data_IF_275036187300
#
_entry.id   IF_275036187300
#
_cell.length_a   1.000
_cell.length_b   1.000
_cell.length_c   1.000
_cell.angle_alpha   90.00
_cell.angle_beta   90.00
_cell.angle_gamma   90.00
#
_symmetry.space_group_name_H-M   'P 1'
#
loop_
_entity.id
_entity.type
_entity.pdbx_description
1 polymer ?
#
# COMPACT_ATOMS: atom_id res chain seq x y z
N UNK A 1 23.20 11.46 -40.73
CA UNK A 1 23.96 11.88 -39.40
C UNK A 1 25.30 11.45 -39.22
N UNK A 2 26.27 11.96 -39.78
CA UNK A 2 27.87 11.06 -39.32
C UNK A 2 28.42 11.85 -38.20
N UNK A 3 28.72 11.50 -37.10
CA UNK A 3 29.27 12.12 -35.74
C UNK A 3 30.74 12.26 -36.02
N UNK A 4 30.82 13.67 -36.16
CA UNK A 4 32.25 13.76 -36.07
C UNK A 4 33.04 13.36 -34.77
N UNK A 5 34.26 12.49 -34.56
CA UNK A 5 34.86 12.31 -33.41
C UNK A 5 36.12 12.45 -33.70
N UNK A 6 36.59 12.94 -34.68
CA UNK A 6 38.08 14.30 -34.65
C UNK A 6 38.58 15.05 -33.60
N UNK A 7 37.89 15.70 -32.91
CA UNK A 7 37.87 16.38 -31.75
C UNK A 7 38.64 15.84 -30.52
N UNK A 8 38.75 14.44 -30.57
CA UNK A 8 38.71 13.05 -29.58
C UNK A 8 40.55 12.67 -29.61
N UNK A 9 40.42 13.31 -30.59
CA UNK A 9 41.90 12.84 -31.05
C UNK A 9 43.12 13.54 -30.31
N UNK A 10 42.33 15.26 -29.71
CA UNK A 10 43.84 15.83 -29.40
C UNK A 10 43.83 16.25 -27.88
N UNK A 11 42.55 15.80 -27.51
CA UNK A 11 42.43 15.63 -25.86
C UNK A 11 43.50 15.04 -25.55
N UNK A 12 43.90 15.71 -24.26
CA UNK A 12 44.76 15.36 -22.88
C UNK A 12 43.96 13.71 -22.18
N UNK A 13 44.65 12.69 -22.13
CA UNK A 13 44.58 11.55 -21.85
C UNK A 13 43.36 11.56 -20.55
N UNK A 14 43.85 12.33 -19.55
CA UNK A 14 42.44 12.45 -18.60
C UNK A 14 41.26 13.05 -18.67
N UNK A 15 41.33 13.73 -19.90
CA UNK A 15 39.91 14.37 -20.48
C UNK A 15 39.05 13.29 -21.09
N UNK A 16 40.05 12.35 -22.01
CA UNK A 16 39.49 11.43 -22.30
C UNK A 16 38.95 10.29 -21.78
N UNK A 17 39.17 9.71 -20.62
CA UNK A 17 39.42 8.76 -19.63
C UNK A 17 37.84 9.61 -18.77
N UNK A 18 37.68 10.67 -18.17
CA UNK A 18 36.47 11.42 -18.19
C UNK A 18 35.29 11.22 -19.05
N UNK A 19 35.90 11.79 -20.36
CA UNK A 19 34.45 11.54 -20.99
C UNK A 19 33.90 10.19 -21.19
N UNK A 20 34.76 9.03 -21.07
CA UNK A 20 34.15 7.94 -21.17
C UNK A 20 33.56 7.18 -20.02
N UNK A 21 34.61 7.64 -18.91
CA UNK A 21 33.59 7.07 -17.22
C UNK A 21 31.91 7.88 -17.30
N UNK A 22 31.80 9.26 -18.12
CA UNK A 22 30.55 9.52 -18.48
C UNK A 22 29.78 9.18 -18.90
N UNK A 23 30.19 8.54 -20.13
CA UNK A 23 29.42 7.85 -20.94
C UNK A 23 28.55 6.68 -20.45
N UNK A 24 30.05 5.71 -19.49
CA UNK A 24 29.55 4.35 -19.18
C UNK A 24 28.56 4.62 -18.03
N UNK A 25 28.66 6.10 -17.20
CA UNK A 25 27.78 6.44 -15.71
C UNK A 25 26.28 6.34 -16.42
N UNK A 26 26.59 6.95 -17.52
CA UNK A 26 25.35 7.81 -18.67
C UNK A 26 24.56 6.59 -18.86
N UNK A 27 24.96 5.65 -19.33
CA UNK A 27 24.60 4.32 -19.95
C UNK A 27 24.11 3.26 -19.28
N UNK A 28 24.99 3.12 -17.90
CA UNK A 28 24.43 2.78 -16.26
C UNK A 28 23.04 3.05 -15.91
N UNK A 29 23.42 4.47 -15.58
CA UNK A 29 22.22 5.14 -14.93
C UNK A 29 20.93 5.13 -15.58
N UNK A 30 20.91 5.26 -17.04
CA UNK A 30 19.61 5.26 -18.20
C UNK A 30 19.37 3.85 -18.18
N UNK A 31 20.27 2.62 -18.18
CA UNK A 31 19.42 1.38 -18.19
C UNK A 31 18.68 0.92 -16.88
N UNK A 32 19.52 1.12 -15.70
CA UNK A 32 18.77 1.18 -14.63
C UNK A 32 17.78 2.07 -14.09
N UNK A 33 17.39 3.10 -14.97
CA UNK A 33 16.67 3.99 -14.61
C UNK A 33 15.27 3.24 -15.83
N UNK A 34 15.24 3.40 -16.61
CA UNK A 34 14.48 2.79 -17.57
C UNK A 34 13.73 1.05 -16.94
N UNK A 35 14.82 0.48 -16.72
CA UNK A 35 13.85 -1.17 -16.21
C UNK A 35 13.40 -0.67 -14.72
N UNK A 36 14.29 0.64 -14.03
CA UNK A 36 13.23 0.50 -12.97
C UNK A 36 12.10 1.48 -13.64
N UNK A 37 11.72 2.15 -14.34
CA UNK A 37 10.40 3.04 -14.61
C UNK A 37 9.44 1.76 -15.20
N UNK A 38 10.12 0.68 -15.94
CA UNK A 38 9.14 -0.65 -16.44
C UNK A 38 9.10 -1.16 -15.59
N UNK A 39 9.64 -1.24 -14.45
CA UNK A 39 8.78 -2.32 -13.39
C UNK A 39 7.90 -1.80 -12.03
N UNK A 40 7.98 -0.22 -11.97
CA UNK A 40 7.20 -0.18 -11.25
C UNK A 40 5.79 0.90 -11.78
N UNK A 41 5.83 0.59 -13.21
CA UNK A 41 4.62 1.26 -13.54
C UNK A 41 3.57 -0.04 -14.12
N UNK A 42 2.32 0.18 -13.52
CA UNK A 42 1.26 -0.55 -13.31
C UNK A 42 0.69 -0.80 -13.96
N UNK A 43 1.11 -0.63 -15.55
CA UNK A 43 0.23 -1.15 -16.73
C UNK A 43 0.38 -2.86 -17.29
N UNK A 44 1.74 -3.06 -16.37
CA UNK A 44 1.55 -4.56 -16.68
C UNK A 44 0.68 -5.18 -15.72
N UNK A 45 0.40 -4.41 -14.48
CA UNK A 45 -0.79 -5.14 -13.20
C UNK A 45 -1.90 -4.85 -14.19
N UNK A 46 -2.62 -3.69 -14.82
CA UNK A 46 -3.68 -3.53 -15.56
C UNK A 46 -3.85 -4.56 -16.73
N UNK A 47 -2.62 -5.00 -17.12
CA UNK A 47 -3.12 -6.11 -18.11
C UNK A 47 -3.75 -7.03 -17.57
N UNK A 48 -3.37 -7.83 -16.35
CA UNK A 48 -4.07 -8.42 -15.81
C UNK A 48 -5.34 -8.38 -14.92
N UNK A 49 -5.14 -7.32 -14.52
CA UNK A 49 -5.95 -6.74 -12.93
C UNK A 49 -6.98 -5.18 -13.57
N UNK A 50 -7.57 -5.11 -14.81
CA UNK A 50 -8.04 -4.21 -14.41
C UNK A 50 -8.92 -3.11 -14.12
N UNK A 51 -10.20 -4.24 -13.25
CA UNK A 51 -10.65 -3.33 -12.41
C UNK A 51 -9.75 -3.07 -10.32
N UNK A 52 -8.62 -3.54 -10.66
CA UNK A 52 -8.14 -3.68 -9.07
C UNK A 52 -7.42 -1.96 -10.07
N UNK A 53 -7.23 -1.87 -11.09
CA UNK A 53 -6.19 -0.81 -11.30
C UNK A 53 -7.07 0.87 -11.27
N UNK A 54 -8.20 0.43 -11.78
CA UNK A 54 -8.84 1.45 -11.49
C UNK A 54 -9.19 1.94 -10.24
N UNK A 55 -9.85 1.14 -9.32
CA UNK A 55 -9.97 1.77 -8.02
C UNK A 55 -8.78 1.81 -7.38
N UNK A 56 -7.39 1.56 -7.76
CA UNK A 56 -6.33 1.86 -7.16
C UNK A 56 -6.15 3.58 -7.55
N UNK A 57 -6.31 3.91 -8.97
CA UNK A 57 -6.03 5.14 -9.63
C UNK A 57 -6.98 6.07 -8.99
N UNK A 58 -8.23 5.78 -8.55
CA UNK A 58 -9.46 6.50 -7.85
C UNK A 58 -9.37 6.37 -6.39
N UNK A 59 -8.46 5.61 -5.80
CA UNK A 59 -8.12 5.99 -4.46
C UNK A 59 -8.17 7.01 -3.91
N UNK A 60 -8.72 8.15 -2.56
CA UNK A 60 -8.20 9.67 -2.10
C UNK A 60 -7.32 8.76 -0.95
N UNK A 61 -7.47 7.64 -0.25
CA UNK A 61 -6.91 7.23 1.03
C UNK A 61 -5.08 6.66 0.38
N UNK A 62 -5.24 6.07 -0.82
CA UNK A 62 -3.62 5.98 -1.57
C UNK A 62 -3.84 6.56 -2.52
N UNK A 63 -3.44 7.68 -2.78
CA UNK A 63 -3.09 8.37 -4.29
C UNK A 63 -2.40 7.75 -4.98
N UNK A 64 -2.32 7.16 -6.26
CA UNK A 64 -1.79 6.32 -7.27
C UNK A 64 -0.08 7.23 -7.48
N UNK A 65 -0.46 8.62 -7.70
CA UNK A 65 0.82 9.52 -7.73
C UNK A 65 1.70 9.54 -6.75
N UNK A 66 1.21 8.93 -5.20
CA UNK A 66 2.29 8.73 -4.02
C UNK A 66 2.75 7.60 -3.37
N UNK A 67 1.42 6.20 -4.12
CA UNK A 67 1.84 4.51 -3.73
C UNK A 67 1.25 4.15 -4.98
N UNK A 68 2.28 2.98 -5.07
CA UNK A 68 2.12 2.54 -6.26
C UNK A 68 2.01 1.13 -5.86
N UNK A 69 1.29 0.43 -6.92
CA UNK A 69 1.48 -0.77 -6.92
C UNK A 69 2.38 -1.71 -6.03
N UNK A 70 3.72 -1.39 -6.28
CA UNK A 70 4.95 -1.88 -6.32
C UNK A 70 4.99 -1.74 -4.90
N UNK A 71 5.06 -0.84 -4.32
CA UNK A 71 5.12 -0.45 -2.93
C UNK A 71 3.86 -1.59 -1.33
N UNK A 72 3.21 -1.85 -1.99
CA UNK A 72 2.30 -3.18 -1.35
C UNK A 72 2.84 -4.19 -1.87
N UNK A 73 3.10 -4.74 -3.33
CA UNK A 73 3.22 -5.86 -3.35
C UNK A 73 4.71 -6.44 -3.33
N UNK A 74 5.82 -5.76 -3.06
CA UNK A 74 7.22 -5.93 -3.13
C UNK A 74 7.97 -6.22 -1.98
N UNK A 75 8.64 -6.89 -1.42
CA UNK A 75 9.77 -6.97 -0.55
C UNK A 75 10.30 -5.44 -0.20
N UNK A 76 10.03 -4.98 1.04
CA UNK A 76 10.66 -4.13 0.97
C UNK A 76 12.06 -3.96 1.71
N UNK A 77 13.20 -3.69 0.92
CA UNK A 77 14.76 -3.84 1.34
C UNK A 77 15.39 -2.87 2.06
N UNK A 78 16.40 -3.31 3.05
CA UNK A 78 16.76 -2.94 3.97
C UNK A 78 17.95 -1.80 3.21
N UNK A 79 18.52 -1.23 3.98
CA UNK A 79 20.02 -0.75 3.44
C UNK A 79 20.90 -1.40 3.29
N UNK A 80 20.72 -2.44 4.14
CA UNK A 80 22.14 -3.44 3.80
C UNK A 80 21.53 -4.56 3.40
N UNK A 81 22.35 -5.69 3.08
CA UNK A 81 21.88 -6.81 2.74
C UNK A 81 21.66 -7.87 4.48
N UNK A 82 20.53 -8.87 4.47
CA UNK A 82 20.63 -9.57 5.16
C UNK A 82 22.08 -11.09 5.42
N UNK A 83 22.44 -11.62 6.48
CA UNK A 83 23.50 -12.29 6.72
C UNK A 83 23.36 -13.73 5.35
N UNK A 84 24.56 -13.67 4.81
CA UNK A 84 24.38 -14.77 3.64
C UNK A 84 23.83 -14.29 2.38
N UNK A 85 23.21 -13.05 1.74
CA UNK A 85 22.50 -12.23 0.67
C UNK A 85 23.27 -12.20 -0.21
N UNK A 86 23.40 -12.13 -1.10
CA UNK A 86 24.27 -11.38 -2.20
C UNK A 86 24.04 -10.10 -2.33
N UNK A 87 25.68 -9.63 -2.28
CA UNK A 87 24.92 -7.98 -2.81
C UNK A 87 25.01 -7.35 -3.65
N UNK A 88 25.12 -8.14 -4.86
CA UNK A 88 24.68 -7.31 -6.21
C UNK A 88 23.74 -8.04 -6.38
N UNK A 89 23.10 -8.80 -5.74
CA UNK A 89 21.26 -9.18 -6.12
C UNK A 89 20.59 -7.90 -5.15
N UNK A 90 21.10 -8.02 -3.78
CA UNK A 90 20.15 -6.91 -3.04
C UNK A 90 20.50 -5.79 -3.07
N UNK A 91 21.73 -4.77 -4.22
CA UNK A 91 21.15 -3.89 -4.55
C UNK A 91 20.78 -3.73 -5.67
N UNK A 92 20.61 -4.45 -6.91
CA UNK A 92 19.92 -4.91 -7.91
C UNK A 92 18.22 -4.60 -7.25
N UNK A 93 17.61 -5.66 -6.50
CA UNK A 93 16.36 -5.45 -6.53
C UNK A 93 15.77 -4.11 -5.27
N UNK A 94 16.84 -4.11 -4.64
CA UNK A 94 16.62 -2.49 -4.79
C UNK A 94 16.12 -0.92 -5.81
N UNK A 95 17.00 -1.31 -6.60
CA UNK A 95 16.77 -0.58 -7.73
C UNK A 95 15.49 -0.93 -8.65
N UNK A 96 15.83 -2.19 -8.89
CA UNK A 96 14.61 -3.11 -9.70
C UNK A 96 13.92 -3.93 -9.25
N UNK A 97 12.52 -3.88 -8.74
CA UNK A 97 11.70 -4.46 -7.95
C UNK A 97 11.20 -5.42 -9.03
N UNK A 98 11.87 -6.83 -8.83
CA UNK A 98 11.60 -8.51 -9.91
C UNK A 98 10.71 -9.30 -8.99
N UNK A 99 10.34 -9.08 -7.73
CA UNK A 99 9.37 -10.15 -7.01
C UNK A 99 8.06 -9.28 -6.54
N UNK A 100 7.02 -9.33 -7.35
CA UNK A 100 5.84 -9.10 -6.74
C UNK A 100 5.39 -10.69 -5.83
N UNK A 101 4.15 -10.09 -4.60
CA UNK A 101 3.99 -10.94 -3.66
C UNK A 101 2.86 -10.63 -3.19
N UNK A 102 1.66 -10.98 -3.69
CA UNK A 102 0.16 -10.78 -2.92
C UNK A 102 0.02 -11.12 -1.72
N UNK A 103 1.13 -11.92 -0.92
CA UNK A 103 0.70 -12.70 0.57
C UNK A 103 0.62 -11.58 1.36
N UNK A 104 -0.33 -11.90 2.25
CA UNK A 104 -1.27 -11.43 3.57
C UNK A 104 0.36 -11.03 4.32
N UNK A 105 1.22 -11.20 4.45
CA UNK A 105 2.90 -11.05 5.23
C UNK A 105 3.26 -10.06 4.38
N UNK A 106 3.61 -9.84 3.59
CA UNK A 106 4.14 -8.52 2.37
C UNK A 106 3.17 -7.42 2.38
N UNK A 107 2.07 -7.50 2.38
CA UNK A 107 1.24 -6.62 2.25
C UNK A 107 0.91 -5.80 3.96
N UNK A 108 0.80 -6.46 4.90
CA UNK A 108 1.06 -6.56 6.51
C UNK A 108 2.57 -5.49 6.39
N UNK A 109 3.35 -6.38 6.37
CA UNK A 109 5.04 -5.44 6.31
C UNK A 109 4.57 -4.14 5.96
N UNK A 110 4.47 -3.86 5.06
CA UNK A 110 4.67 -2.72 3.66
C UNK A 110 3.60 -1.75 4.71
N UNK A 111 2.36 -2.11 4.98
CA UNK A 111 1.27 -0.68 5.70
C UNK A 111 2.16 -0.48 6.48
N UNK A 112 2.56 -1.28 7.51
CA UNK A 112 3.32 -0.93 8.79
C UNK A 112 5.11 -0.49 8.17
N UNK A 113 5.13 -0.40 6.95
CA UNK A 113 6.83 0.74 6.76
C UNK A 113 6.02 1.73 6.61
N UNK A 114 4.99 2.33 5.83
CA UNK A 114 4.73 3.61 6.30
C UNK A 114 3.42 4.09 7.61
N UNK A 115 3.01 3.06 7.98
CA UNK A 115 2.30 3.36 8.93
C UNK A 115 2.53 2.70 10.47
N UNK A 116 3.60 3.11 10.82
CA UNK A 116 4.38 2.31 11.77
C UNK A 116 3.98 2.46 12.99
N UNK A 117 3.26 3.44 13.46
CA UNK A 117 2.56 4.46 14.55
C UNK A 117 1.03 3.77 14.56
N UNK A 118 0.62 3.69 14.35
CA UNK A 118 -1.13 2.90 13.75
C UNK A 118 -1.23 2.00 15.00
N UNK A 119 -0.22 0.90 15.16
CA UNK A 119 -0.25 -0.39 15.89
C UNK A 119 -0.82 0.62 17.28
N UNK A 120 0.39 1.35 17.32
CA UNK A 120 0.24 2.00 19.12
C UNK A 120 -0.79 3.17 19.23
N UNK A 121 -1.73 3.37 18.46
CA UNK A 121 -2.95 4.35 18.72
C UNK A 121 -4.32 3.85 19.61
N UNK A 122 -4.35 4.45 20.47
CA UNK A 122 -5.37 3.95 21.57
C UNK A 122 -6.60 4.47 20.95
N UNK A 123 -7.04 5.61 19.86
CA UNK A 123 -8.45 6.16 19.69
C UNK A 123 -8.07 6.57 17.77
N UNK A 124 -8.31 6.51 16.88
CA UNK A 124 -7.78 6.65 16.02
C UNK A 124 -8.93 8.30 15.61
N UNK A 125 -8.05 9.56 16.25
CA UNK A 125 -8.49 10.68 15.88
C UNK A 125 -9.52 10.82 14.40
N UNK A 126 -10.23 11.35 14.66
CA UNK A 126 -11.56 11.89 12.95
C UNK A 126 -12.06 10.79 13.01
N UNK A 127 -12.32 9.75 13.32
CA UNK A 127 -13.62 8.68 13.46
C UNK A 127 -14.50 8.90 14.17
N UNK A 128 -15.77 9.75 13.72
CA UNK A 128 -16.46 10.70 14.21
C UNK A 128 -17.96 9.80 14.79
N UNK A 129 -17.68 8.45 14.38
CA UNK A 129 -18.81 7.29 14.65
C UNK A 129 -18.71 6.45 15.45
N UNK A 130 -17.57 5.62 15.43
CA UNK A 130 -16.83 4.84 15.97
C UNK A 130 -15.37 4.50 16.94
N UNK A 131 -15.38 4.12 17.56
CA UNK A 131 -14.80 3.48 19.02
C UNK A 131 -13.73 2.60 18.35
N UNK A 132 -12.48 2.62 18.44
CA UNK A 132 -11.40 1.78 17.42
C UNK A 132 -10.00 2.16 18.04
N UNK A 133 -9.57 1.63 19.23
CA UNK A 133 -8.03 0.96 19.47
C UNK A 133 -7.24 0.12 18.63
N UNK A 134 -6.58 0.78 17.83
CA UNK A 134 -5.47 -0.27 17.33
C UNK A 134 -4.46 -0.78 18.43
N UNK A 135 -4.33 -0.08 19.19
CA UNK A 135 -3.54 -0.63 20.49
C UNK A 135 -4.12 -2.03 21.40
N UNK A 136 -5.37 -2.06 21.05
CA UNK A 136 -6.10 -2.79 21.60
C UNK A 136 -6.12 -4.45 20.84
N UNK A 137 -6.32 -4.48 19.30
CA UNK A 137 -6.52 -5.14 18.28
C UNK A 137 -5.55 -5.76 17.99
N UNK A 138 -4.15 -5.16 18.20
CA UNK A 138 -3.12 -5.25 17.18
C UNK A 138 -1.97 -5.89 18.30
N UNK A 139 -1.61 -7.27 18.05
CA UNK A 139 -0.99 -7.94 19.07
C UNK A 139 -0.84 -7.54 20.74
N UNK A 140 -2.65 -7.51 20.88
CA UNK A 140 -2.67 -7.63 22.39
C UNK A 140 -3.07 -8.37 23.08
N UNK A 141 -2.97 -8.33 24.50
CA UNK A 141 -2.57 -9.58 25.55
C UNK A 141 -3.95 -10.50 25.05
N UNK A 142 -5.14 -9.94 24.97
CA UNK A 142 -6.54 -10.75 24.60
C UNK A 142 -6.78 -11.14 23.08
N UNK A 143 -6.29 -10.00 22.10
CA UNK A 143 -6.65 -10.34 20.46
C UNK A 143 -5.51 -10.26 19.67
N UNK A 144 -4.51 -11.35 19.33
CA UNK A 144 -3.69 -11.33 18.58
C UNK A 144 -3.88 -11.38 17.23
N UNK A 145 -4.33 -10.57 16.63
CA UNK A 145 -4.58 -9.74 15.79
C UNK A 145 -2.99 -8.95 15.06
N UNK A 146 -2.07 -9.72 13.74
CA UNK A 146 -1.13 -8.93 13.97
C UNK A 146 -1.01 -8.41 12.32
N UNK A 147 -1.71 -8.85 11.65
CA UNK A 147 -2.49 -8.14 10.59
C UNK A 147 -3.47 -7.15 9.87
N UNK A 148 -2.46 -6.51 9.64
CA UNK A 148 -3.91 -5.10 9.48
C UNK A 148 -4.80 -5.73 8.30
N UNK A 149 -4.73 -6.36 7.43
CA UNK A 149 -5.55 -7.15 6.55
C UNK A 149 -6.80 -8.11 7.03
N UNK A 150 -6.74 -7.90 8.00
CA UNK A 150 -7.98 -8.73 8.97
C UNK A 150 -9.10 -8.08 8.97
N UNK A 151 -8.89 -6.58 9.19
CA UNK A 151 -9.96 -5.37 8.82
C UNK A 151 -9.86 -4.63 7.73
N UNK A 152 -8.76 -4.55 6.93
CA UNK A 152 -8.30 -3.69 6.48
C UNK A 152 -8.20 -4.15 4.44
N UNK A 153 -8.81 -5.32 4.87
CA UNK A 153 -8.73 -6.31 3.16
C UNK A 153 -8.76 -5.54 1.99
N UNK A 154 -9.95 -4.56 1.92
CA UNK A 154 -9.94 -3.85 0.48
C UNK A 154 -9.68 -2.07 1.19
N UNK A 155 -8.85 -1.98 1.99
CA UNK A 155 -8.73 -0.39 1.77
C UNK A 155 -7.96 0.53 0.82
N UNK A 156 -7.71 -0.38 0.30
CA UNK A 156 -6.54 0.41 -1.38
C UNK A 156 -7.62 0.16 -2.02
N UNK A 157 -8.23 -0.70 -1.93
CA UNK A 157 -9.34 -0.82 -3.92
C UNK A 157 -10.46 -0.69 -3.24
N UNK A 158 -11.28 0.24 -2.28
CA UNK A 158 -12.27 0.35 -1.89
C UNK A 158 -13.06 1.00 -3.34
N UNK A 159 -14.19 0.80 -3.80
CA UNK A 159 -14.97 1.17 -4.53
C UNK A 159 -16.08 2.20 -4.00
N UNK A 160 -16.11 2.62 -2.49
CA UNK A 160 -17.38 3.47 -2.27
C UNK A 160 -17.18 5.12 -2.43
N UNK A 161 -18.27 5.03 -2.83
CA UNK A 161 -18.49 6.52 -2.87
C UNK A 161 -18.51 7.59 -1.60
N UNK A 162 -18.26 7.14 0.03
CA UNK A 162 -17.71 7.68 0.57
C UNK A 162 -16.82 6.60 1.66
N UNK A 163 -15.49 6.91 0.98
CA UNK A 163 -14.41 6.13 1.84
C UNK A 163 -14.20 6.35 3.17
N UNK A 164 -14.64 5.91 4.17
CA UNK A 164 -14.76 5.65 5.73
C UNK A 164 -13.34 5.29 5.92
N UNK A 165 -12.28 4.95 5.20
CA UNK A 165 -10.86 3.63 5.79
C UNK A 165 -11.35 3.23 7.08
N UNK A 166 -12.77 2.99 7.31
CA UNK A 166 -13.32 2.18 8.15
C UNK A 166 -13.57 0.23 8.12
N UNK A 167 -13.14 0.04 9.29
CA UNK A 167 -13.61 -1.72 8.75
C UNK A 167 -15.26 -2.37 8.96
N UNK A 168 -15.98 -2.55 8.24
CA UNK A 168 -17.40 -2.72 8.46
C UNK A 168 -17.79 -3.02 9.68
N UNK A 169 -19.13 -3.14 9.99
CA UNK A 169 -19.07 -4.07 11.03
C UNK A 169 -19.33 -5.62 10.91
N UNK A 170 -19.44 -6.14 9.71
CA UNK A 170 -18.96 -7.56 9.36
C UNK A 170 -17.75 -7.97 9.63
N UNK A 171 -16.69 -6.54 9.29
CA UNK A 171 -15.42 -7.37 9.85
C UNK A 171 -15.15 -7.04 11.33
N UNK A 172 -15.91 -7.03 11.97
CA UNK A 172 -16.01 -6.87 13.65
C UNK A 172 -16.36 -8.63 13.73
N UNK A 173 -17.63 -8.47 13.22
CA UNK A 173 -18.33 -9.60 13.28
C UNK A 173 -18.11 -10.83 12.91
N UNK A 174 -17.73 -11.20 11.61
CA UNK A 174 -17.50 -12.00 10.59
C UNK A 174 -16.54 -12.74 11.17
N UNK A 175 -15.46 -12.46 12.00
CA UNK A 175 -14.70 -13.08 13.11
C UNK A 175 -15.49 -14.16 14.08
N UNK A 176 -14.58 -15.10 14.93
CA UNK A 176 -14.81 -15.29 16.50
C UNK A 176 -14.35 -14.17 17.38
N UNK A 177 -14.52 -13.14 17.09
CA UNK A 177 -13.99 -11.90 17.82
C UNK A 177 -14.93 -11.40 18.92
N UNK A 178 -16.14 -10.50 18.25
CA UNK A 178 -17.19 -9.98 18.75
C UNK A 178 -18.51 -10.71 18.35
N UNK A 179 -18.73 -11.64 18.36
CA UNK A 179 -20.42 -12.96 17.80
C UNK A 179 -20.81 -12.18 19.12
N UNK A 180 -20.82 -11.78 20.40
CA UNK A 180 -21.58 -11.60 21.37
C UNK A 180 -21.89 -10.29 21.39
N UNK A 181 -21.45 -9.34 20.62
CA UNK A 181 -21.65 -7.84 20.88
C UNK A 181 -22.30 -7.35 19.55
N UNK A 182 -23.13 -8.38 18.76
CA UNK A 182 -24.31 -8.08 17.82
C UNK A 182 -25.21 -7.37 18.45
N UNK A 183 -26.02 -7.77 19.97
CA UNK A 183 -26.85 -7.48 20.56
C UNK A 183 -27.00 -5.68 20.49
N UNK A 184 -28.29 -5.47 20.25
CA UNK A 184 -28.72 -3.86 20.39
C UNK A 184 -28.46 -3.13 21.40
N UNK A 185 -28.47 -3.87 22.39
CA UNK A 185 -27.98 -2.62 23.98
C UNK A 185 -26.80 -2.64 23.83
N UNK A 186 -25.88 -3.36 23.34
CA UNK A 186 -24.22 -3.09 23.42
C UNK A 186 -23.29 -2.27 22.18
N UNK A 187 -24.02 -1.63 21.21
CA UNK A 187 -23.88 -0.35 20.68
C UNK A 187 -22.78 0.42 20.86
N UNK A 188 -23.07 0.93 21.53
CA UNK A 188 -22.35 1.96 22.40
C UNK A 188 -20.90 1.08 22.70
N UNK A 189 -20.61 -0.31 22.88
CA UNK A 189 -19.56 -0.15 23.07
C UNK A 189 -18.33 -0.09 22.07
N UNK A 190 -18.88 0.36 20.88
CA UNK A 190 -18.32 0.12 19.66
C UNK A 190 -18.28 1.91 19.21
N UNK A 191 -19.56 2.54 19.54
CA UNK A 191 -20.05 3.95 18.60
C UNK A 191 -20.22 4.74 19.80
N UNK A 192 -19.82 6.16 19.24
CA UNK A 192 -19.95 7.18 20.28
C UNK A 192 -21.19 8.23 20.39
N UNK A 193 -22.04 7.23 18.96
CA UNK A 193 -23.62 7.78 18.84
C UNK A 193 -24.40 6.93 18.84
N UNK A 194 -25.39 6.50 19.81
CA UNK A 194 -26.55 5.65 19.01
C UNK A 194 -27.35 6.38 17.90
N UNK A 195 -27.42 5.62 16.77
CA UNK A 195 -28.35 6.65 15.42
C UNK A 195 -29.54 5.35 16.13
N UNK A 196 -30.30 6.66 16.46
CA UNK A 196 -31.93 5.99 16.88
C UNK A 196 -32.42 6.52 15.39
N UNK A 197 -32.74 5.36 14.14
CA UNK A 197 -33.80 5.66 13.32
C UNK A 197 -34.89 4.77 13.84
N UNK A 198 -35.77 6.09 14.66
CA UNK A 198 -37.35 4.88 14.35
C UNK A 198 -37.33 4.75 13.04
N UNK A 199 -37.66 3.71 12.54
CA UNK A 199 -38.31 2.71 11.56
C UNK A 199 -39.81 3.85 10.99
N UNK A 200 -39.25 4.85 10.21
CA UNK A 200 -40.22 5.40 9.28
C UNK A 200 -41.02 4.01 8.97
N UNK A 201 -42.10 3.72 9.33
CA UNK A 201 -43.36 2.60 8.87
C UNK A 201 -43.49 3.18 7.41
N UNK A 202 -42.86 2.27 6.15
CA UNK A 202 -43.12 2.81 4.91
C UNK A 202 -44.64 2.43 4.60
N UNK A 203 -45.18 4.00 4.31
CA UNK A 203 -46.81 4.13 3.67
C UNK A 203 -46.84 2.89 3.17
N UNK A 204 -47.89 1.97 2.82
CA UNK A 204 -47.74 1.18 1.96
C UNK A 204 -48.46 1.98 0.16
N UNK A 205 -47.76 2.21 -0.87
CA UNK A 205 -48.36 2.88 -1.89
C UNK A 205 -49.49 2.14 -2.23
N UNK A 206 -50.36 2.96 -2.16
CA UNK A 206 -52.20 2.35 -2.24
C UNK A 206 -52.24 3.03 -3.84
N UNK A 207 -51.66 1.77 -4.36
CA UNK A 207 -52.18 2.09 -6.00
C UNK A 207 -53.32 2.78 -6.65
N UNK A 208 -53.48 3.75 -7.02
CA UNK A 208 -54.80 4.07 -7.76
C UNK A 208 -54.84 3.93 -9.49
#
# INVERSE_FOLDING_TARGET
MKIDFSFYKDLPVWLKSSLIIGVVLFVIVGFFGIARYTDINDGLCQGCHPTIHDLWADSKTHPADKVTCYECHTKAMGTFPDKGANIIVHYRDKIIPVHFNSGRRMLNDNCLRCHADIPKLKEVKNTRIIKISHAKHYKAEKVKIDDCMVCHYAVAHDKYAIETNRPRMQGCFLGECHKEDTKAERCELCHFVKLVEEEKVLEKITDK
#
